data_IF_147123548697
#
_entry.id   IF_147123548697
#
_cell.length_a   1.000
_cell.length_b   1.000
_cell.length_c   1.000
_cell.angle_alpha   90.00
_cell.angle_beta   90.00
_cell.angle_gamma   90.00
#
_symmetry.space_group_name_H-M   'P 1'
#
loop_
_entity.id
_entity.type
_entity.pdbx_description
1 polymer ?
#
# COMPACT_ATOMS: atom_id res chain seq x y z
N UNK A 1 0.46 9.16 7.46
CA UNK A 1 2.42 9.34 6.96
C UNK A 1 3.16 8.24 7.24
N UNK A 2 2.73 7.41 7.85
CA UNK A 2 3.90 6.13 8.04
C UNK A 2 4.02 5.02 7.55
N UNK A 3 2.77 4.51 6.79
CA UNK A 3 2.97 3.98 5.19
C UNK A 3 3.34 4.35 4.40
N UNK A 4 3.22 5.40 3.92
CA UNK A 4 3.57 5.85 3.03
C UNK A 4 5.48 6.13 2.97
N UNK A 5 5.94 6.03 3.85
CA UNK A 5 7.34 6.47 3.98
C UNK A 5 7.99 4.61 4.13
N UNK A 6 7.02 3.98 5.17
CA UNK A 6 6.75 2.39 4.75
C UNK A 6 7.50 1.77 3.26
N UNK A 7 6.31 2.35 2.55
CA UNK A 7 5.92 1.79 1.34
C UNK A 7 7.23 2.30 0.26
N UNK A 8 7.62 3.48 0.74
CA UNK A 8 8.91 4.53 -0.07
C UNK A 8 9.96 3.60 0.20
N UNK A 9 10.52 3.09 1.63
CA UNK A 9 11.34 2.57 1.79
C UNK A 9 11.41 1.17 0.99
N UNK A 10 10.31 0.21 1.36
CA UNK A 10 10.20 -0.92 0.32
C UNK A 10 10.76 -0.94 -1.07
N UNK A 11 9.93 0.19 -1.76
CA UNK A 11 10.14 0.86 -2.85
C UNK A 11 11.90 0.59 -3.38
N UNK A 12 12.89 1.45 -2.02
CA UNK A 12 14.12 1.69 -2.49
C UNK A 12 14.93 0.69 -2.38
N UNK A 13 14.01 -0.10 -1.50
CA UNK A 13 14.99 -1.68 -1.48
C UNK A 13 14.79 -2.22 -2.34
N UNK A 14 13.87 -2.42 -3.00
CA UNK A 14 13.06 -3.19 -4.22
C UNK A 14 14.23 -2.70 -5.22
N UNK A 15 14.92 -1.66 -5.34
CA UNK A 15 15.65 -0.88 -6.69
C UNK A 15 16.59 -1.20 -6.43
N UNK A 16 17.33 -2.37 -5.14
CA UNK A 16 18.83 -2.34 -5.09
C UNK A 16 19.44 -1.12 -3.74
N UNK A 17 18.73 -0.28 -3.31
CA UNK A 17 19.08 0.91 -2.55
C UNK A 17 19.58 0.00 -1.57
N UNK A 18 21.01 0.26 -0.88
CA UNK A 18 21.53 0.05 0.14
C UNK A 18 20.55 0.16 1.77
N UNK A 19 20.62 0.28 3.07
CA UNK A 19 20.29 0.53 4.10
C UNK A 19 20.82 1.57 4.65
N UNK A 20 21.79 1.89 4.61
CA UNK A 20 22.87 3.32 4.45
C UNK A 20 22.40 4.39 3.50
N UNK A 21 22.64 4.24 2.14
CA UNK A 21 22.23 5.46 1.57
C UNK A 21 20.71 5.61 1.29
N UNK A 22 19.52 4.55 1.68
CA UNK A 22 18.34 5.34 2.03
C UNK A 22 18.21 6.26 3.54
N UNK A 23 18.89 5.61 4.45
CA UNK A 23 18.64 6.55 5.56
C UNK A 23 19.22 7.96 5.18
N UNK A 24 20.72 7.64 4.62
CA UNK A 24 21.07 9.29 4.26
C UNK A 24 20.27 9.86 2.92
N UNK A 25 19.69 9.64 2.41
CA UNK A 25 19.09 10.13 1.49
C UNK A 25 17.46 10.41 1.70
N UNK A 26 16.94 9.86 2.39
CA UNK A 26 15.45 10.37 2.66
C UNK A 26 15.71 11.68 3.64
N UNK A 27 14.82 12.40 3.68
CA UNK A 27 14.54 13.35 4.26
C UNK A 27 13.83 13.44 5.91
N UNK A 28 14.56 12.33 6.58
CA UNK A 28 14.25 12.05 7.83
C UNK A 28 14.94 12.72 9.02
N UNK A 29 14.43 13.99 8.62
CA UNK A 29 15.28 14.95 9.84
C UNK A 29 15.67 14.71 11.58
N UNK A 30 14.69 13.19 11.55
CA UNK A 30 14.16 12.55 13.17
C UNK A 30 15.23 11.63 13.20
N UNK A 31 15.19 11.24 14.66
CA UNK A 31 15.85 10.03 14.97
C UNK A 31 14.89 8.55 14.79
N UNK A 32 13.60 8.78 14.98
CA UNK A 32 12.71 7.87 14.77
C UNK A 32 12.23 6.99 13.58
N UNK A 33 12.86 8.48 12.56
CA UNK A 33 12.28 8.04 10.73
C UNK A 33 13.81 6.92 10.12
N UNK A 34 14.98 7.36 10.80
CA UNK A 34 16.18 6.09 10.63
C UNK A 34 15.79 4.80 11.40
N UNK A 35 14.97 4.91 12.24
CA UNK A 35 14.92 3.60 12.66
C UNK A 35 13.51 2.90 12.34
N UNK A 36 13.01 3.30 11.41
CA UNK A 36 11.37 2.80 10.79
C UNK A 36 12.23 2.42 9.43
N UNK A 37 13.32 3.16 8.82
CA UNK A 37 13.91 2.68 7.34
C UNK A 37 14.98 1.10 7.55
N UNK A 38 15.53 0.88 8.92
CA UNK A 38 16.67 -0.27 10.03
C UNK A 38 15.02 -1.22 10.08
N UNK A 39 14.00 -1.70 10.53
CA UNK A 39 13.03 -1.74 10.42
C UNK A 39 12.84 -2.21 9.16
N UNK A 40 12.62 -1.71 8.34
CA UNK A 40 11.42 -2.22 7.06
C UNK A 40 12.71 -2.89 6.31
N UNK A 41 14.09 -2.76 6.10
CA UNK A 41 14.98 -3.39 5.79
C UNK A 41 15.25 -4.64 6.56
N UNK A 42 14.73 -4.85 7.82
CA UNK A 42 15.63 -6.10 8.54
C UNK A 42 13.94 -7.21 8.64
N UNK A 43 12.51 -6.27 8.08
CA UNK A 43 11.53 -7.01 7.69
C UNK A 43 11.97 -7.47 6.09
N UNK A 44 12.09 -6.68 5.48
CA UNK A 44 12.40 -7.52 3.93
C UNK A 44 13.17 -8.26 3.84
N UNK A 45 14.03 -8.76 4.56
CA UNK A 45 15.50 -9.58 4.88
C UNK A 45 14.91 -11.17 5.75
N UNK A 46 13.95 -10.83 6.65
CA UNK A 46 13.39 -11.76 6.73
C UNK A 46 12.60 -12.49 6.33
N UNK A 47 10.91 -11.77 5.51
CA UNK A 47 9.92 -12.04 5.17
C UNK A 47 10.23 -12.14 3.42
N UNK A 48 11.13 -11.28 2.67
CA UNK A 48 10.77 -11.57 1.24
C UNK A 48 9.96 -9.88 0.79
N UNK A 49 10.30 -9.48 0.18
CA UNK A 49 9.82 -8.08 -0.62
C UNK A 49 8.33 -8.32 -0.92
N UNK A 50 7.24 -9.15 -1.55
CA UNK A 50 6.37 -9.51 -1.17
C UNK A 50 5.38 -9.74 -0.06
N UNK A 51 6.24 -10.15 0.89
CA UNK A 51 5.63 -10.62 2.09
C UNK A 51 5.82 -8.80 2.58
N UNK A 52 6.75 -8.55 2.47
CA UNK A 52 6.99 -7.14 3.50
C UNK A 52 5.92 -6.33 3.33
N UNK A 53 5.46 -6.03 1.99
CA UNK A 53 4.62 -5.21 1.19
C UNK A 53 3.53 -5.65 1.44
N UNK A 54 2.94 -6.99 1.69
CA UNK A 54 1.45 -7.09 1.67
C UNK A 54 1.23 -7.17 3.65
N UNK A 55 2.53 -7.02 4.42
CA UNK A 55 2.47 -7.16 5.60
C UNK A 55 2.23 -5.74 6.38
N UNK A 56 2.64 -4.59 5.50
CA UNK A 56 2.77 -3.23 5.70
C UNK A 56 0.98 -2.70 5.14
N UNK A 57 0.53 -3.49 3.61
CA UNK A 57 -0.81 -3.11 3.52
C UNK A 57 -1.43 -3.63 4.48
N UNK A 58 -1.32 -4.91 4.55
CA UNK A 58 -2.65 -5.38 5.81
C UNK A 58 -2.53 -4.55 7.03
N UNK A 59 -1.43 -3.98 7.52
CA UNK A 59 -1.72 -3.23 8.82
C UNK A 59 -2.29 -1.98 8.57
N UNK A 60 -1.91 -1.46 7.66
CA UNK A 60 -2.67 -0.05 6.94
C UNK A 60 -4.31 -0.27 6.86
N UNK A 61 -4.53 -1.44 6.17
CA UNK A 61 -5.90 -1.87 6.10
C UNK A 61 -6.44 -1.69 7.23
N UNK A 62 -5.60 -2.60 8.37
CA UNK A 62 -6.28 -2.87 9.73
C UNK A 62 -6.40 -1.92 10.52
N UNK A 63 -5.46 -1.11 10.38
CA UNK A 63 -5.47 0.39 11.24
C UNK A 63 -6.72 1.37 10.81
N UNK A 64 -6.93 1.20 9.15
CA UNK A 64 -8.05 2.27 8.54
C UNK A 64 -9.54 1.52 9.17
N UNK A 65 -9.31 0.00 9.25
CA UNK A 65 -10.87 -0.13 10.03
C UNK A 65 -11.29 -0.09 11.23
N UNK A 66 -9.94 0.11 12.30
CA UNK A 66 -9.92 0.41 13.02
C UNK A 66 -10.53 1.58 13.79
N UNK A 67 -10.03 2.72 12.89
CA UNK A 67 -10.63 4.03 13.03
C UNK A 67 -12.04 4.52 12.70
N UNK A 68 -12.31 3.35 11.40
CA UNK A 68 -13.80 3.64 10.87
C UNK A 68 -14.56 2.89 11.94
N UNK A 69 -14.43 1.78 12.50
CA UNK A 69 -15.32 0.98 13.58
C UNK A 69 -15.01 2.17 14.64
N UNK A 70 -14.09 3.00 14.89
CA UNK A 70 -13.99 3.83 16.10
C UNK A 70 -15.11 5.06 16.02
N UNK A 71 -15.04 5.41 14.98
CA UNK A 71 -15.34 6.63 14.66
C UNK A 71 -16.32 6.88 13.23
N UNK A 72 -16.65 6.02 12.61
CA UNK A 72 -17.75 5.83 11.38
C UNK A 72 -16.69 7.00 9.99
N UNK A 73 -17.38 6.81 9.25
CA UNK A 73 -16.55 8.05 7.78
C UNK A 73 -17.00 9.52 7.97
N UNK A 74 -15.97 10.30 8.19
CA UNK A 74 -15.92 11.37 8.36
C UNK A 74 -16.79 12.18 7.39
N UNK A 75 -17.23 13.55 7.73
CA UNK A 75 -18.21 13.98 6.36
C UNK A 75 -17.22 14.83 5.68
N UNK A 76 -17.77 15.33 4.85
CA UNK A 76 -16.92 15.34 3.34
C UNK A 76 -15.94 16.51 3.19
N UNK A 77 -16.82 17.76 4.37
CA UNK A 77 -16.12 19.01 4.19
C UNK A 77 -15.16 18.89 5.39
N UNK A 78 -14.96 17.29 5.90
CA UNK A 78 -14.10 17.85 7.25
C UNK A 78 -12.48 17.29 5.91
N UNK A 79 -11.39 17.74 6.39
CA UNK A 79 -9.83 17.42 6.32
C UNK A 79 -9.72 16.11 6.36
N UNK A 80 -10.34 15.29 7.08
CA UNK A 80 -9.94 13.92 7.40
C UNK A 80 -10.70 13.32 6.37
N UNK A 81 -11.59 13.84 5.42
CA UNK A 81 -12.26 12.95 4.54
C UNK A 81 -11.46 12.20 3.41
N UNK A 82 -10.71 12.51 2.70
CA UNK A 82 -9.83 12.89 1.97
C UNK A 82 -8.71 11.45 2.32
N UNK A 83 -8.32 11.63 3.51
CA UNK A 83 -7.35 10.62 3.85
C UNK A 83 -7.89 9.67 4.16
N UNK A 84 -9.61 9.52 4.70
CA UNK A 84 -10.27 8.19 5.30
C UNK A 84 -10.61 7.37 3.25
N UNK A 85 -10.52 8.22 2.08
CA UNK A 85 -11.13 7.92 1.04
C UNK A 85 -9.64 7.47 0.53
N UNK A 86 -8.50 7.76 0.30
CA UNK A 86 -7.37 7.55 0.17
C UNK A 86 -7.08 5.91 0.89
N UNK A 87 -7.07 5.71 2.68
CA UNK A 87 -7.23 4.57 2.87
C UNK A 87 -7.86 3.47 2.31
N UNK A 88 -9.19 4.03 2.36
CA UNK A 88 -10.21 2.98 1.57
C UNK A 88 -10.01 2.24 -0.06
N UNK A 89 -9.98 3.32 -0.99
CA UNK A 89 -9.34 3.13 -2.21
C UNK A 89 -7.52 1.86 -2.40
N UNK A 90 -6.92 2.24 -1.43
CA UNK A 90 -5.40 1.45 -0.96
C UNK A 90 -6.10 0.00 -0.53
N UNK A 91 -6.85 0.26 0.80
CA UNK A 91 -7.00 -1.22 1.08
C UNK A 91 -7.98 -2.22 -0.11
N UNK A 92 -8.65 -1.60 -0.96
CA UNK A 92 -9.96 -2.13 -2.02
C UNK A 92 -8.39 -2.61 -3.20
N UNK A 93 -7.75 -1.92 -3.64
CA UNK A 93 -6.31 -2.10 -4.40
C UNK A 93 -5.74 -3.53 -3.86
N UNK A 94 -5.32 -3.77 -2.45
CA UNK A 94 -4.88 -4.63 -1.66
C UNK A 94 -5.60 -5.77 -1.62
N UNK A 95 -6.79 -5.67 -1.70
CA UNK A 95 -7.54 -7.24 -1.34
C UNK A 95 -8.09 -7.49 -2.57
N UNK A 96 -7.88 -7.06 -3.99
CA UNK A 96 -7.84 -7.03 -5.38
C UNK A 96 -6.98 -7.87 -5.77
N UNK A 97 -5.21 -7.92 -5.17
CA UNK A 97 -4.00 -7.99 -5.36
C UNK A 97 -4.35 -9.54 -4.35
N UNK A 98 -4.47 -9.56 -3.66
CA UNK A 98 -4.80 -10.95 -2.55
C UNK A 98 -5.85 -11.90 -3.26
N UNK A 99 -7.30 -11.62 -4.04
CA UNK A 99 -7.86 -12.06 -4.96
C UNK A 99 -7.69 -12.89 -5.80
N UNK A 100 -6.30 -12.03 -6.95
CA UNK A 100 -6.24 -12.19 -7.99
C UNK A 100 -5.41 -13.26 -7.91
N UNK A 101 -3.74 -13.31 -6.38
CA UNK A 101 -2.98 -14.29 -5.87
C UNK A 101 -4.00 -15.61 -5.63
N UNK A 102 -4.97 -15.72 -4.97
CA UNK A 102 -5.83 -16.39 -4.73
C UNK A 102 -6.64 -17.46 -5.28
N UNK A 103 -6.92 -16.84 -7.22
CA UNK A 103 -7.95 -17.74 -7.63
C UNK A 103 -7.46 -17.78 -8.95
N UNK A 104 -6.71 -16.57 -9.37
CA UNK A 104 -5.62 -16.13 -10.76
C UNK A 104 -7.01 -16.34 -11.94
N UNK A 105 -8.02 -16.20 -11.39
CA UNK A 105 -9.47 -16.07 -11.95
C UNK A 105 -10.24 -14.57 -12.64
N UNK A 106 -10.28 -14.00 -13.34
CA UNK A 106 -10.86 -12.47 -13.66
C UNK A 106 -12.80 -12.49 -12.66
N UNK A 107 -12.93 -13.46 -13.56
CA UNK A 107 -14.54 -13.50 -12.95
C UNK A 107 -15.13 -13.88 -11.74
N UNK A 108 -14.19 -14.69 -10.81
CA UNK A 108 -14.13 -14.67 -9.34
C UNK A 108 -13.81 -13.18 -8.48
N UNK A 109 -12.64 -12.95 -9.04
CA UNK A 109 -12.08 -11.32 -8.33
C UNK A 109 -13.29 -10.69 -8.63
N UNK A 110 -13.84 -10.15 -9.88
CA UNK A 110 -15.24 -9.55 -9.92
C UNK A 110 -16.00 -9.55 -8.88
N UNK A 111 -16.45 -11.19 -8.75
CA UNK A 111 -18.18 -11.15 -8.10
C UNK A 111 -17.86 -11.09 -6.39
N UNK A 112 -16.29 -10.58 -5.79
CA UNK A 112 -16.38 -10.24 -5.32
C UNK A 112 -15.58 -8.91 -4.86
N UNK A 113 -15.31 -7.90 -5.88
CA UNK A 113 -15.65 -6.67 -6.33
C UNK A 113 -16.03 -5.61 -6.34
N UNK A 114 -16.60 -4.72 -5.23
CA UNK A 114 -17.98 -3.43 -5.95
C UNK A 114 -18.08 -3.27 -7.62
N UNK A 115 -19.15 -2.95 -7.94
CA UNK A 115 -19.27 -2.85 -9.47
C UNK A 115 -18.28 -1.43 -9.69
N UNK A 116 -19.02 -0.17 -8.94
CA UNK A 116 -17.52 0.66 -8.92
C UNK A 116 -16.22 1.01 -9.41
N UNK A 117 -15.92 -0.41 -8.76
CA UNK A 117 -14.55 -0.70 -9.26
C UNK A 117 -13.66 -2.28 -10.08
N UNK A 118 -14.45 -2.57 -10.89
CA UNK A 118 -14.47 -3.41 -11.56
C UNK A 118 -13.24 -3.13 -12.38
N UNK A 119 -13.31 -1.93 -12.89
CA UNK A 119 -11.64 -1.54 -13.88
C UNK A 119 -10.69 -1.40 -13.09
N UNK A 120 -10.89 -0.87 -12.22
CA UNK A 120 -9.57 -1.08 -11.01
C UNK A 120 -9.25 -2.73 -10.91
N UNK A 121 -10.35 -3.75 -10.95
CA UNK A 121 -10.15 -5.03 -10.54
C UNK A 121 -9.20 -5.64 -11.86
N UNK A 122 -9.84 -5.21 -13.00
CA UNK A 122 -9.39 -5.68 -14.50
C UNK A 122 -7.61 -5.56 -14.69
N UNK A 123 -7.87 -4.01 -14.10
CA UNK A 123 -6.33 -3.02 -14.74
C UNK A 123 -5.19 -3.90 -13.23
N UNK A 124 -5.68 -4.29 -12.55
CA UNK A 124 -4.74 -5.34 -11.37
C UNK A 124 -4.08 -6.77 -11.97
N UNK A 125 -5.54 -7.12 -12.06
CA UNK A 125 -5.22 -8.83 -12.80
C UNK A 125 -4.54 -8.84 -14.36
N UNK A 126 -4.76 -7.53 -15.21
CA UNK A 126 -4.18 -7.65 -16.20
C UNK A 126 -2.42 -7.33 -16.01
N UNK A 127 -2.17 -6.30 -14.76
CA UNK A 127 -1.09 -6.07 -14.66
C UNK A 127 0.04 -7.23 -13.46
N UNK A 128 -0.93 -8.20 -13.12
CA UNK A 128 -0.57 -9.22 -12.51
C UNK A 128 -0.19 -9.95 -13.25
N UNK A 129 -0.71 -10.69 -14.33
CA UNK A 129 -0.60 -11.23 -15.66
C UNK A 129 0.62 -10.57 -16.45
N UNK A 130 0.79 -9.79 -16.58
CA UNK A 130 1.80 -9.24 -17.43
C UNK A 130 2.70 -8.74 -16.84
N UNK A 131 3.17 -8.59 -15.44
CA UNK A 131 4.18 -7.98 -15.19
C UNK A 131 4.06 -8.89 -13.40
N UNK A 132 3.65 -9.51 -13.14
CA UNK A 132 4.04 -10.09 -11.82
C UNK A 132 3.25 -9.81 -10.67
N UNK A 133 3.18 -10.32 -9.53
CA UNK A 133 2.39 -9.62 -8.39
C UNK A 133 3.41 -8.45 -7.53
N UNK A 134 4.92 -8.76 -7.70
CA UNK A 134 5.47 -7.44 -7.14
C UNK A 134 5.35 -5.85 -7.81
N UNK A 135 4.87 -5.90 -8.91
CA UNK A 135 4.29 -4.70 -10.05
C UNK A 135 3.15 -3.97 -9.44
N UNK A 136 1.97 -5.28 -9.14
CA UNK A 136 0.92 -4.71 -8.62
C UNK A 136 0.86 -3.94 -6.89
N UNK A 137 1.90 -4.09 -6.18
CA UNK A 137 2.47 -3.62 -4.85
C UNK A 137 3.03 -2.49 -5.13
N UNK A 138 4.10 -2.03 -6.39
CA UNK A 138 4.64 -1.24 -6.41
C UNK A 138 3.26 0.10 -6.61
N UNK A 139 2.71 -0.48 -7.89
CA UNK A 139 1.58 0.05 -8.21
C UNK A 139 0.39 0.54 -7.45
N UNK A 140 0.31 0.01 -6.00
CA UNK A 140 -0.48 0.17 -5.05
C UNK A 140 0.11 1.60 -4.35
N UNK A 141 1.55 1.14 -3.80
CA UNK A 141 2.47 2.25 -3.05
C UNK A 141 2.59 3.43 -4.01
N UNK A 142 2.45 3.44 -5.12
CA UNK A 142 2.29 4.78 -5.96
C UNK A 142 1.13 5.68 -5.63
N UNK A 143 -0.36 4.80 -6.13
CA UNK A 143 -1.51 5.01 -6.08
C UNK A 143 -1.64 5.80 -4.65
N UNK A 144 -1.45 5.41 -3.51
CA UNK A 144 -1.52 5.87 -2.23
C UNK A 144 -0.81 7.42 -2.08
N UNK A 145 0.23 7.20 -2.57
CA UNK A 145 1.50 8.36 -2.09
C UNK A 145 0.59 9.63 -3.28
N UNK A 146 0.08 9.20 -4.14
CA UNK A 146 -0.54 10.10 -5.19
C UNK A 146 -1.87 10.74 -4.32
N UNK A 147 -2.49 9.98 -4.12
CA UNK A 147 -3.98 9.99 -3.98
C UNK A 147 -3.72 10.85 -2.20
N UNK A 148 -2.66 10.60 -1.36
CA UNK A 148 -2.32 11.43 -0.40
C UNK A 148 -1.86 12.80 -0.43
N UNK A 149 -1.09 12.81 -1.70
CA UNK A 149 -0.29 14.07 -2.22
C UNK A 149 -1.24 15.08 -2.53
N UNK A 150 -2.11 14.78 -3.15
CA UNK A 150 -2.84 15.69 -3.44
C UNK A 150 -3.77 16.20 -2.52
N UNK A 151 -4.04 15.71 -0.86
CA UNK A 151 -4.57 16.56 0.28
C UNK A 151 -3.90 17.86 0.79
N UNK A 152 -2.44 18.39 0.22
CA UNK A 152 -1.35 18.40 0.61
C UNK A 152 -1.28 19.79 0.08
#
# INVERSE_FOLDING_TARGET
MLTIEQLTVLQLAQRGIPQNDAINTLPFGQKKAKQRVIEIYELLDKEGILNAYSLVNSNYARCAKLVFEAKGAPAKDLLEYPYYFCAGENKLRYEIILRVNATFNIDQVLLETPDSHFDVAIQYFKLIENKGMLASFDYTANNLKACVNQIQ
#
